data_IF_861229308311
#
_entry.id   IF_861229308311
#
_cell.length_a   1.000
_cell.length_b   1.000
_cell.length_c   1.000
_cell.angle_alpha   90.00
_cell.angle_beta   90.00
_cell.angle_gamma   90.00
#
_symmetry.space_group_name_H-M   'P 1'
#
loop_
_entity.id
_entity.type
_entity.pdbx_description
1 polymer ?
#
# COMPACT_ATOMS: atom_id res chain seq x y z
N UNK A 1 13.49 -13.70 -16.07
CA UNK A 1 13.36 -12.05 -15.83
C UNK A 1 13.01 -12.50 -14.62
N UNK A 2 14.10 -12.52 -13.10
CA UNK A 2 13.97 -12.20 -12.23
C UNK A 2 13.36 -10.95 -11.94
N UNK A 3 11.59 -10.95 -11.64
CA UNK A 3 10.83 -9.94 -11.23
C UNK A 3 11.23 -9.10 -9.81
N UNK A 4 12.39 -8.27 -9.80
CA UNK A 4 12.55 -8.50 -8.87
C UNK A 4 11.44 -7.77 -7.54
N UNK A 5 11.33 -7.83 -6.36
CA UNK A 5 10.05 -8.18 -5.22
C UNK A 5 9.92 -6.65 -4.86
N UNK A 6 10.99 -6.04 -5.37
CA UNK A 6 10.79 -4.14 -5.01
C UNK A 6 9.83 -3.97 -6.32
N UNK A 7 9.81 -4.18 -7.37
CA UNK A 7 9.51 -3.73 -8.74
C UNK A 7 8.65 -4.09 -8.81
N UNK A 8 8.24 -5.69 -8.25
CA UNK A 8 6.33 -5.77 -7.79
C UNK A 8 6.04 -4.75 -7.02
N UNK A 9 6.49 -4.41 -5.90
CA UNK A 9 6.13 -3.26 -4.49
C UNK A 9 5.69 -2.62 -5.29
N UNK A 10 6.76 -1.70 -6.00
CA UNK A 10 6.39 -0.33 -6.76
C UNK A 10 4.92 -0.43 -7.79
N UNK A 11 5.33 -1.10 -8.36
CA UNK A 11 4.10 -1.30 -8.82
C UNK A 11 2.58 -1.22 -8.33
N UNK A 12 2.47 -2.67 -6.93
CA UNK A 12 1.31 -2.65 -6.60
C UNK A 12 0.85 -1.26 -5.64
N UNK A 13 2.33 -0.65 -5.25
CA UNK A 13 1.87 0.92 -4.37
C UNK A 13 1.04 2.27 -5.54
N UNK A 14 1.49 2.12 -6.96
CA UNK A 14 1.30 2.61 -7.86
C UNK A 14 -0.15 2.35 -7.82
N UNK A 15 -0.76 1.06 -8.24
CA UNK A 15 -2.04 1.04 -8.36
C UNK A 15 -2.59 1.10 -7.30
N UNK A 16 -2.46 0.75 -5.90
CA UNK A 16 -3.16 1.29 -4.62
C UNK A 16 -3.53 2.57 -4.55
N UNK A 17 -2.35 3.63 -5.03
CA UNK A 17 -2.53 5.10 -5.02
C UNK A 17 -3.48 5.59 -6.28
N UNK A 18 -3.70 4.68 -7.48
CA UNK A 18 -4.66 4.80 -8.68
C UNK A 18 -6.19 4.84 -7.70
N UNK A 19 -6.27 3.49 -7.20
CA UNK A 19 -7.72 3.62 -6.45
C UNK A 19 -8.23 4.29 -5.68
N UNK A 20 -7.15 4.84 -4.78
CA UNK A 20 -7.29 5.48 -3.70
C UNK A 20 -7.97 7.30 -4.70
N UNK A 21 -7.35 7.36 -5.53
CA UNK A 21 -7.93 8.82 -6.34
C UNK A 21 -8.94 8.30 -7.32
N UNK A 22 -9.47 7.03 -7.36
CA UNK A 22 -10.65 7.29 -8.00
C UNK A 22 -11.96 7.15 -6.88
N UNK A 23 -11.35 7.00 -5.98
CA UNK A 23 -12.42 7.29 -4.94
C UNK A 23 -12.43 8.82 -3.97
N UNK A 24 -11.67 9.70 -5.17
CA UNK A 24 -12.27 11.17 -4.85
C UNK A 24 -10.52 11.87 -3.87
N UNK A 25 -9.92 10.73 -3.62
CA UNK A 25 -8.51 11.23 -2.69
C UNK A 25 -7.32 11.50 -3.56
N UNK A 26 -6.33 12.06 -3.12
CA UNK A 26 -5.16 12.43 -3.63
C UNK A 26 -3.93 11.47 -3.73
N UNK A 27 -4.21 9.97 -3.34
CA UNK A 27 -3.18 9.21 -3.32
C UNK A 27 -1.73 8.90 -3.34
N UNK A 28 -1.86 10.32 -2.36
CA UNK A 28 -0.29 10.89 -2.43
C UNK A 28 0.69 9.90 -0.71
N UNK A 29 -0.40 10.24 -0.26
CA UNK A 29 -0.09 9.12 1.21
C UNK A 29 -0.44 8.28 1.50
N UNK A 30 -0.68 7.26 1.46
CA UNK A 30 -1.62 6.30 1.31
C UNK A 30 -2.20 6.09 2.66
N UNK A 31 -1.24 6.10 3.76
CA UNK A 31 -2.01 6.17 5.23
C UNK A 31 -2.50 7.28 5.42
N UNK A 32 -2.82 8.56 5.35
CA UNK A 32 -3.53 9.32 5.32
C UNK A 32 -4.90 9.44 4.31
N UNK A 33 -4.94 8.56 3.23
CA UNK A 33 -5.56 8.57 2.54
C UNK A 33 -6.59 7.20 2.88
N UNK A 34 -5.93 6.33 2.97
CA UNK A 34 -6.79 5.09 3.89
C UNK A 34 -7.59 5.55 5.14
N UNK A 35 -6.98 6.60 6.38
CA UNK A 35 -7.65 7.06 7.46
C UNK A 35 -8.68 7.91 7.13
N UNK A 36 -8.58 8.91 5.81
CA UNK A 36 -10.04 9.67 5.33
C UNK A 36 -10.71 8.60 4.77
N UNK A 37 -10.86 7.62 4.36
CA UNK A 37 -11.61 6.72 3.40
C UNK A 37 -12.38 6.11 4.42
N UNK A 38 -11.66 5.95 5.69
CA UNK A 38 -12.23 5.22 6.98
C UNK A 38 -13.07 6.36 7.83
N UNK A 39 -13.01 7.30 8.10
CA UNK A 39 -13.46 8.65 8.49
C UNK A 39 -14.87 8.66 7.06
N UNK A 40 -14.71 8.69 6.01
CA UNK A 40 -15.77 8.69 5.25
C UNK A 40 -17.12 7.63 5.05
N UNK A 41 -16.51 6.51 6.34
CA UNK A 41 -17.08 4.96 6.46
C UNK A 41 -17.23 3.77 5.78
N UNK A 42 -15.64 3.61 4.69
CA UNK A 42 -15.00 2.14 4.67
C UNK A 42 -14.88 1.74 6.07
N UNK A 43 -14.62 0.79 6.13
CA UNK A 43 -14.78 -0.31 7.10
C UNK A 43 -13.10 -0.14 7.77
N UNK A 44 -12.93 0.27 9.22
CA UNK A 44 -11.81 0.35 10.30
C UNK A 44 -10.96 -1.02 9.80
N UNK A 45 -11.41 -2.08 8.84
CA UNK A 45 -10.07 -3.26 8.70
C UNK A 45 -9.17 -2.95 8.09
N UNK A 46 -9.22 -1.31 6.83
CA UNK A 46 -8.30 -0.52 5.81
C UNK A 46 -7.40 -1.07 6.56
N UNK A 47 -7.95 0.08 7.87
CA UNK A 47 -6.33 0.69 8.35
C UNK A 47 -5.86 -0.26 9.43
N UNK A 48 -6.00 -1.10 9.92
CA UNK A 48 -5.26 -2.66 10.77
C UNK A 48 -4.63 -2.87 9.25
N UNK A 49 -5.43 -3.43 8.02
CA UNK A 49 -5.18 -4.35 7.25
C UNK A 49 -3.33 -3.20 6.75
N UNK A 50 -3.56 -1.98 6.95
CA UNK A 50 -2.37 -0.97 6.42
C UNK A 50 -1.24 -1.40 7.45
N UNK A 51 -1.60 -1.32 8.58
CA UNK A 51 -0.54 -1.83 9.84
C UNK A 51 0.24 -2.58 9.62
N UNK A 52 -0.52 -3.76 9.05
CA UNK A 52 0.42 -5.04 8.91
C UNK A 52 1.10 -4.86 7.52
N UNK A 53 0.84 -4.16 6.83
CA UNK A 53 1.48 -4.09 5.56
C UNK A 53 2.95 -3.15 5.72
N UNK A 54 3.30 -2.93 6.79
CA UNK A 54 3.99 -1.38 7.64
C UNK A 54 4.82 -0.69 6.30
N UNK A 55 3.88 0.11 5.70
CA UNK A 55 3.94 0.62 4.61
C UNK A 55 4.58 2.01 5.27
N UNK A 56 6.31 1.77 5.70
CA UNK A 56 6.98 2.56 6.20
C UNK A 56 7.64 3.52 4.90
N UNK A 57 6.47 4.71 5.22
CA UNK A 57 7.40 5.80 4.19
C UNK A 57 8.56 6.23 4.36
N UNK A 58 9.56 5.48 5.34
CA UNK A 58 10.36 6.00 5.67
C UNK A 58 11.82 5.26 5.36
N UNK A 59 11.68 4.27 4.14
CA UNK A 59 12.96 3.79 3.74
C UNK A 59 13.59 4.73 2.63
N UNK A 60 13.48 6.28 3.01
CA UNK A 60 14.16 6.95 2.28
C UNK A 60 15.20 7.83 3.44
N UNK A 61 15.67 6.67 4.41
CA UNK A 61 16.70 7.17 5.26
C UNK A 61 17.77 5.93 4.49
N UNK A 62 19.02 6.50 3.93
CA UNK A 62 20.09 6.26 3.26
C UNK A 62 20.32 5.39 2.37
N UNK A 63 20.52 5.59 1.13
CA UNK A 63 20.56 4.92 0.15
C UNK A 63 21.48 4.01 -0.10
N UNK A 64 22.81 4.27 0.83
CA UNK A 64 23.47 3.45 1.16
C UNK A 64 23.53 1.77 1.70
N UNK A 65 22.06 1.88 2.70
CA UNK A 65 21.74 0.81 3.16
C UNK A 65 20.78 -0.42 1.90
N UNK A 66 21.15 -1.00 1.49
CA UNK A 66 20.52 -2.30 0.50
C UNK A 66 19.38 -2.62 2.06
N UNK A 67 18.22 -2.64 1.97
CA UNK A 67 17.66 -3.20 3.26
C UNK A 67 17.01 -4.21 2.42
N UNK A 68 17.75 -5.55 2.23
CA UNK A 68 17.22 -6.56 1.59
C UNK A 68 16.07 -7.32 2.68
N UNK A 69 15.18 -6.56 2.58
CA UNK A 69 13.58 -6.97 2.88
C UNK A 69 13.07 -7.41 1.99
N UNK A 70 12.05 -9.00 2.62
CA UNK A 70 11.60 -9.83 1.68
C UNK A 70 10.80 -9.71 1.00
N UNK A 71 11.11 -8.69 -0.33
CA UNK A 71 9.97 -8.38 -0.67
C UNK A 71 9.06 -9.59 -1.36
N UNK A 72 9.31 -10.73 -1.25
CA UNK A 72 8.17 -11.27 -1.85
C UNK A 72 6.66 -11.18 -0.77
N UNK A 73 7.37 -11.26 0.81
CA UNK A 73 6.01 -11.34 2.13
C UNK A 73 5.77 -9.61 1.61
N UNK A 74 6.14 -8.62 1.06
CA UNK A 74 5.84 -7.61 0.75
C UNK A 74 5.02 -6.99 -0.12
N UNK A 75 4.89 -7.98 -1.45
CA UNK A 75 4.39 -7.65 -2.27
C UNK A 75 2.95 -8.59 -2.19
N UNK A 76 3.50 -9.88 -1.21
CA UNK A 76 1.94 -10.39 -0.85
C UNK A 76 1.10 -9.59 -0.32
N UNK A 77 1.48 -8.92 0.91
CA UNK A 77 1.14 -7.98 1.93
C UNK A 77 0.25 -6.78 1.32
N UNK A 78 0.73 -6.59 0.14
CA UNK A 78 0.35 -5.00 -0.35
C UNK A 78 -0.80 -5.44 -1.30
N UNK A 79 -0.68 -7.14 -2.06
CA UNK A 79 -1.78 -7.44 -2.91
C UNK A 79 -3.05 -7.83 -2.14
N UNK A 80 -2.38 -8.09 -1.29
CA UNK A 80 -3.75 -8.57 0.16
C UNK A 80 -4.32 -7.24 0.17
N UNK A 81 -3.87 -6.15 0.61
CA UNK A 81 -4.71 -4.93 1.05
C UNK A 81 -4.57 -4.37 -0.39
N UNK A 82 -4.86 -4.60 -1.25
CA UNK A 82 -5.08 -4.25 -2.52
C UNK A 82 -6.75 -4.35 -2.93
N UNK A 83 -6.45 -5.85 -2.71
CA UNK A 83 -7.42 -6.86 -2.46
C UNK A 83 -8.58 -6.27 -1.89
N UNK A 84 -8.43 -6.05 -0.19
CA UNK A 84 -9.24 -5.65 0.50
C UNK A 84 -9.56 -3.92 0.07
N UNK A 85 -9.06 -3.04 -0.27
CA UNK A 85 -9.22 -1.96 -0.78
C UNK A 85 -10.36 -2.22 -1.97
N UNK A 86 -10.49 -3.03 -3.14
CA UNK A 86 -10.95 -3.05 -4.18
C UNK A 86 -12.32 -3.12 -3.72
N UNK A 87 -12.38 -4.28 -3.09
CA UNK A 87 -13.68 -5.29 -2.72
C UNK A 87 -14.75 -4.32 -2.07
N UNK A 88 -14.35 -3.36 -1.52
CA UNK A 88 -14.94 -1.86 -0.92
C UNK A 88 -15.84 -1.19 -2.01
N UNK A 89 -16.13 -2.17 -3.01
CA UNK A 89 -16.79 -1.57 -4.18
C UNK A 89 -18.11 -2.54 -4.60
N UNK A 90 -18.70 -3.09 -3.80
CA UNK A 90 -20.20 -3.44 -3.70
C UNK A 90 -21.27 -3.08 -3.46
#
# INVERSE_FOLDING_TARGET
MEVSPASACALLRIVIRSVIQERGLRGRHIARDVATLVDQGAPVGLLRALDVVSMSEESSKNPAELQLIDGHSDAQNLTMFLHLLADQTS
#
